data_IF_745633696486
#
_entry.id   IF_745633696486
#
_cell.length_a   1.000
_cell.length_b   1.000
_cell.length_c   1.000
_cell.angle_alpha   90.00
_cell.angle_beta   90.00
_cell.angle_gamma   90.00
#
_symmetry.space_group_name_H-M   'P 1'
#
loop_
_entity.id
_entity.type
_entity.pdbx_description
1 polymer ?
#
# COMPACT_ATOMS: atom_id res chain seq x y z
N UNK A 1 13.72 20.35 -52.51
CA UNK A 1 13.27 19.22 -51.73
C UNK A 1 14.19 19.86 -50.29
N UNK A 2 12.85 20.17 -49.73
CA UNK A 2 12.89 20.25 -48.38
C UNK A 2 12.95 18.77 -47.47
N UNK A 3 13.85 18.34 -46.67
CA UNK A 3 13.80 17.02 -45.94
C UNK A 3 13.43 18.05 -44.54
N UNK A 4 12.16 16.91 -44.62
CA UNK A 4 11.60 17.27 -43.18
C UNK A 4 12.38 16.66 -41.53
N UNK A 5 13.33 16.65 -41.30
CA UNK A 5 14.03 16.54 -39.86
C UNK A 5 12.69 16.39 -38.81
N UNK A 6 12.78 14.63 -39.03
CA UNK A 6 11.76 14.02 -38.33
C UNK A 6 12.39 14.12 -37.34
N UNK A 7 12.13 14.75 -35.71
CA UNK A 7 12.33 14.79 -34.77
C UNK A 7 12.32 13.70 -33.81
N UNK A 8 13.70 12.87 -33.49
CA UNK A 8 13.76 11.59 -32.53
C UNK A 8 12.46 11.72 -31.57
N UNK A 9 11.32 10.47 -31.67
CA UNK A 9 10.55 10.78 -30.48
C UNK A 9 10.80 10.11 -29.16
N UNK A 10 11.05 11.35 -28.23
CA UNK A 10 11.43 10.90 -26.91
C UNK A 10 11.21 9.74 -26.31
N UNK A 11 11.72 8.63 -26.15
CA UNK A 11 11.76 7.16 -25.67
C UNK A 11 11.03 7.74 -24.41
N UNK A 12 9.70 6.84 -24.53
CA UNK A 12 8.95 6.76 -23.40
C UNK A 12 10.17 6.93 -21.94
N UNK A 13 9.88 8.08 -20.83
CA UNK A 13 10.23 8.02 -19.45
C UNK A 13 10.09 6.79 -18.72
N UNK A 14 11.02 6.07 -18.76
CA UNK A 14 10.88 4.50 -17.59
C UNK A 14 10.55 5.09 -16.80
N UNK A 15 9.17 4.99 -16.20
CA UNK A 15 8.70 5.55 -14.74
C UNK A 15 9.77 4.41 -14.00
N UNK A 16 10.50 5.74 -12.94
CA UNK A 16 11.57 5.07 -12.60
C UNK A 16 10.54 4.91 -10.89
N UNK A 17 10.12 3.73 -11.10
CA UNK A 17 9.79 3.10 -9.70
C UNK A 17 10.96 3.11 -9.01
N UNK A 18 11.03 3.89 -7.53
CA UNK A 18 12.32 3.13 -6.86
C UNK A 18 12.11 1.95 -6.50
N UNK A 19 10.96 1.32 -5.98
CA UNK A 19 10.48 0.03 -6.53
C UNK A 19 11.31 -0.73 -7.13
N UNK A 20 11.99 -1.03 -7.92
CA UNK A 20 13.17 -1.54 -8.58
C UNK A 20 14.57 -1.59 -7.58
N UNK A 21 14.50 -0.67 -6.67
CA UNK A 21 16.10 -0.89 -5.47
C UNK A 21 15.54 -2.09 -4.41
N UNK A 22 14.30 -2.37 -4.65
CA UNK A 22 13.47 -2.95 -3.63
C UNK A 22 14.11 -4.65 -3.77
N UNK A 23 15.52 -6.28 -3.75
CA UNK A 23 15.31 -7.08 -3.54
C UNK A 23 13.70 -7.79 -3.89
N UNK A 24 12.59 -7.67 -4.64
CA UNK A 24 11.23 -8.72 -4.31
C UNK A 24 11.55 -9.99 -4.40
N UNK A 25 12.69 -10.64 -4.77
CA UNK A 25 12.56 -11.77 -4.11
C UNK A 25 13.00 -12.29 -2.76
N UNK A 26 14.00 -11.37 -2.42
CA UNK A 26 14.29 -11.65 -1.57
C UNK A 26 12.98 -11.29 0.06
N UNK A 27 12.75 -10.29 -0.57
CA UNK A 27 11.68 -9.90 0.53
C UNK A 27 10.31 -10.99 0.84
N UNK A 28 9.90 -11.31 -0.60
CA UNK A 28 8.85 -12.15 -1.01
C UNK A 28 9.07 -13.30 -0.42
N UNK A 29 10.13 -13.93 -0.38
CA UNK A 29 10.64 -15.67 0.27
C UNK A 29 10.98 -15.22 2.00
N UNK A 30 11.34 -13.99 2.86
CA UNK A 30 11.01 -13.92 3.60
C UNK A 30 10.31 -13.51 4.41
N UNK A 31 9.61 -12.84 3.86
CA UNK A 31 7.99 -13.10 4.64
C UNK A 31 7.17 -14.11 4.40
N UNK A 32 7.26 -14.86 3.06
CA UNK A 32 6.68 -16.59 3.09
C UNK A 32 7.51 -17.27 4.63
N UNK A 33 8.54 -17.40 4.20
CA UNK A 33 9.07 -17.85 5.84
C UNK A 33 8.42 -17.57 6.92
N UNK A 34 8.42 -16.09 7.57
CA UNK A 34 8.15 -15.68 8.51
C UNK A 34 6.14 -16.53 8.83
N UNK A 35 5.70 -16.22 7.35
CA UNK A 35 4.31 -16.66 7.60
C UNK A 35 3.78 -18.39 7.96
N UNK A 36 5.25 -18.83 7.17
CA UNK A 36 5.22 -20.58 7.08
C UNK A 36 5.44 -20.91 8.85
N UNK A 37 6.84 -20.19 9.43
CA UNK A 37 6.86 -20.51 10.68
C UNK A 37 5.89 -19.98 11.46
N UNK A 38 5.17 -18.77 11.35
CA UNK A 38 4.13 -18.88 12.75
C UNK A 38 3.22 -19.84 12.11
N UNK A 39 2.49 -20.13 11.42
CA UNK A 39 1.63 -21.00 10.71
C UNK A 39 2.05 -22.53 11.17
N UNK A 40 3.00 -22.91 10.96
CA UNK A 40 3.38 -24.18 11.33
C UNK A 40 3.32 -24.38 12.90
N UNK A 41 4.11 -23.52 13.53
CA UNK A 41 4.43 -22.99 15.74
C UNK A 41 2.63 -23.46 15.79
N UNK A 42 1.84 -22.27 14.93
CA UNK A 42 0.23 -22.61 15.78
C UNK A 42 -0.66 -23.88 15.30
N UNK A 43 -0.34 -24.72 14.67
CA UNK A 43 -0.34 -25.82 14.25
C UNK A 43 0.15 -27.34 15.28
N UNK A 44 1.63 -27.14 15.49
CA UNK A 44 2.04 -27.93 16.27
C UNK A 44 2.78 -27.84 17.55
N UNK A 45 3.74 -27.10 17.76
CA UNK A 45 4.33 -26.67 19.19
C UNK A 45 3.90 -25.44 19.75
N UNK A 46 3.05 -24.95 19.60
CA UNK A 46 2.42 -23.57 20.05
C UNK A 46 3.69 -22.62 20.94
N UNK A 47 4.69 -22.67 20.50
CA UNK A 47 5.47 -21.87 21.12
C UNK A 47 5.65 -20.47 21.26
N UNK A 48 4.60 -20.00 20.40
CA UNK A 48 4.16 -18.45 20.53
C UNK A 48 3.21 -18.17 21.14
N UNK A 49 2.20 -19.38 21.46
CA UNK A 49 1.48 -19.21 22.83
C UNK A 49 1.81 -18.18 24.06
N UNK A 50 3.45 -18.77 24.70
CA UNK A 50 3.91 -18.00 25.91
C UNK A 50 4.54 -16.96 25.32
N UNK A 51 4.73 -16.45 24.13
CA UNK A 51 5.06 -14.92 23.74
C UNK A 51 3.60 -14.03 23.64
N UNK A 52 2.79 -15.00 23.13
CA UNK A 52 1.62 -14.05 22.56
C UNK A 52 1.21 -13.90 24.27
N UNK A 53 0.63 -14.92 25.08
CA UNK A 53 0.29 -14.79 26.32
C UNK A 53 0.73 -13.48 27.15
N UNK A 54 2.37 -13.56 27.10
CA UNK A 54 3.46 -12.47 27.76
C UNK A 54 3.18 -11.11 27.66
N UNK A 55 2.93 -11.13 26.33
CA UNK A 55 2.80 -9.80 25.31
C UNK A 55 1.60 -9.17 25.71
N UNK A 56 0.37 -10.17 25.22
CA UNK A 56 -1.11 -10.08 25.61
C UNK A 56 -0.50 -9.11 27.01
N UNK A 57 -0.52 -10.26 27.90
CA UNK A 57 -0.65 -9.42 29.65
C UNK A 57 -0.10 -8.11 29.62
N UNK A 58 1.24 -7.90 29.35
CA UNK A 58 1.65 -6.94 29.41
C UNK A 58 1.16 -5.64 29.38
N UNK A 59 0.55 -6.17 27.81
CA UNK A 59 -0.30 -4.86 27.16
C UNK A 59 -1.60 -4.52 27.39
N UNK A 60 -2.05 -5.24 28.68
CA UNK A 60 -3.57 -5.26 29.08
C UNK A 60 -2.63 -4.44 30.78
N UNK A 61 -1.74 -4.71 31.50
CA UNK A 61 -1.56 -4.42 32.62
C UNK A 61 -0.78 -2.67 32.40
N UNK A 62 -0.56 -2.56 30.80
CA UNK A 62 0.13 -0.99 30.59
C UNK A 62 -0.87 0.18 30.57
N UNK A 63 -2.12 -0.39 30.13
CA UNK A 63 -3.38 0.29 29.16
C UNK A 63 -4.60 0.19 29.95
N UNK A 64 -5.27 1.76 30.06
CA UNK A 64 -6.72 1.43 30.94
C UNK A 64 -7.58 0.84 29.98
N UNK A 65 -8.72 0.46 30.57
CA UNK A 65 -9.79 -0.30 29.82
C UNK A 65 -10.74 0.59 28.77
N UNK A 66 -10.92 2.10 28.71
CA UNK A 66 -11.20 2.91 28.34
C UNK A 66 -10.06 3.33 27.12
N UNK A 67 -9.01 3.57 27.05
CA UNK A 67 -7.89 3.79 26.32
C UNK A 67 -7.98 2.55 25.23
N UNK A 68 -8.10 1.29 26.04
CA UNK A 68 -8.20 0.20 24.58
C UNK A 68 -9.61 0.05 23.85
N UNK A 69 -10.98 0.24 24.43
CA UNK A 69 -11.75 0.13 23.85
C UNK A 69 -11.84 1.81 22.74
N UNK A 70 -11.65 2.62 23.01
CA UNK A 70 -12.04 4.09 22.64
C UNK A 70 -11.02 4.00 21.23
N UNK A 71 -9.47 4.30 21.84
CA UNK A 71 -8.77 4.99 20.81
C UNK A 71 -7.89 3.42 19.69
N UNK A 72 -7.20 2.57 20.96
CA UNK A 72 -6.73 1.51 20.39
C UNK A 72 -7.41 0.68 19.41
N UNK A 73 -8.56 -0.17 20.01
CA UNK A 73 -9.40 -1.06 18.60
C UNK A 73 -10.02 -0.33 17.89
N UNK A 74 -10.50 1.19 17.89
CA UNK A 74 -11.38 1.78 16.96
C UNK A 74 -10.14 2.81 16.52
N UNK A 75 -9.18 3.71 16.98
CA UNK A 75 -8.95 4.23 16.18
C UNK A 75 -7.43 4.04 15.26
N UNK A 76 -6.66 3.69 16.37
CA UNK A 76 -5.43 2.37 15.71
C UNK A 76 -5.48 1.52 14.77
N UNK A 77 -6.17 0.68 15.37
CA UNK A 77 -6.71 -0.59 14.47
C UNK A 77 -7.22 0.07 12.76
N UNK A 78 -7.89 0.70 12.96
CA UNK A 78 -9.08 1.10 11.23
C UNK A 78 -8.03 2.70 10.78
N UNK A 79 -7.15 3.32 11.55
CA UNK A 79 -6.15 3.99 10.36
C UNK A 79 -5.86 4.05 9.32
N UNK A 80 -5.74 2.98 9.60
CA UNK A 80 -4.46 2.60 8.10
C UNK A 80 -5.60 2.09 7.16
N UNK A 81 -6.00 1.04 7.42
CA UNK A 81 -7.16 -0.24 6.93
C UNK A 81 -8.36 0.61 6.14
N UNK A 82 -8.43 1.48 7.07
CA UNK A 82 -9.80 2.56 6.20
C UNK A 82 -9.39 4.14 5.43
N UNK A 83 -8.02 4.47 5.82
CA UNK A 83 -7.61 5.71 4.59
C UNK A 83 -7.00 5.06 3.88
N UNK A 84 -6.37 3.78 4.15
CA UNK A 84 -5.40 3.24 2.58
C UNK A 84 -6.79 2.48 1.79
N UNK A 85 -7.85 1.94 2.03
CA UNK A 85 -8.78 1.87 1.02
C UNK A 85 -9.85 3.42 0.45
N UNK A 86 -9.47 4.41 1.50
CA UNK A 86 -9.70 5.47 1.24
C UNK A 86 -8.91 6.26 0.33
N UNK A 87 -7.50 5.57 0.17
CA UNK A 87 -6.68 6.45 -1.10
C UNK A 87 -6.79 5.60 -2.15
N UNK A 88 -6.92 4.14 -2.20
CA UNK A 88 -6.85 3.39 -3.28
C UNK A 88 -8.09 3.99 -4.28
N UNK A 89 -8.96 4.30 -3.44
CA UNK A 89 -10.68 4.75 -4.01
C UNK A 89 -10.38 5.89 -4.91
N UNK A 90 -9.70 7.05 -4.20
CA UNK A 90 -9.45 8.37 -4.39
C UNK A 90 -8.55 8.16 -5.76
N UNK A 91 -7.58 7.54 -5.80
CA UNK A 91 -6.55 7.39 -6.23
C UNK A 91 -7.01 6.64 -7.67
N UNK A 92 -7.75 5.83 -7.37
CA UNK A 92 -8.75 5.38 -8.85
C UNK A 92 -9.71 6.06 -9.29
N UNK A 93 -10.55 7.03 -8.90
CA UNK A 93 -11.11 8.31 -9.47
C UNK A 93 -10.54 9.44 -9.62
N UNK A 94 -9.60 9.58 -9.21
CA UNK A 94 -8.43 10.45 -9.86
C UNK A 94 -8.22 9.94 -11.61
N UNK A 95 -7.70 9.03 -11.09
CA UNK A 95 -6.83 8.48 -12.32
C UNK A 95 -7.59 8.13 -13.44
N UNK A 96 -9.06 7.82 -13.62
CA UNK A 96 -9.81 7.59 -14.10
C UNK A 96 -9.98 8.72 -15.35
N UNK A 97 -9.78 9.72 -15.13
CA UNK A 97 -10.07 11.22 -15.88
C UNK A 97 -8.53 10.99 -17.03
N UNK A 98 -7.91 10.20 -17.08
CA UNK A 98 -6.44 10.39 -17.45
C UNK A 98 -5.89 8.87 -18.07
N UNK A 99 -6.63 7.92 -18.07
CA UNK A 99 -6.11 6.32 -18.48
C UNK A 99 -5.34 6.07 -19.45
N UNK A 100 -3.80 6.20 -19.14
CA UNK A 100 -2.81 5.27 -20.03
C UNK A 100 -3.64 3.54 -20.04
N UNK A 101 -3.15 2.75 -20.74
CA UNK A 101 -2.84 1.32 -20.55
C UNK A 101 -2.22 1.37 -19.68
N UNK A 102 -1.14 1.54 -18.93
CA UNK A 102 -0.30 1.52 -17.79
C UNK A 102 -1.11 1.60 -16.68
N UNK A 103 -1.41 2.77 -16.64
CA UNK A 103 -2.48 3.15 -15.27
C UNK A 103 -3.52 1.76 -15.10
N UNK A 104 -4.43 1.92 -16.33
CA UNK A 104 -5.36 0.69 -16.14
C UNK A 104 -4.85 -0.65 -15.58
N UNK A 105 -3.84 -1.30 -16.27
CA UNK A 105 -2.77 -2.45 -15.43
C UNK A 105 -3.08 -2.28 -14.02
N UNK A 106 -1.75 -1.03 -13.23
CA UNK A 106 -1.80 -0.63 -12.15
C UNK A 106 -3.26 -0.65 -11.45
N UNK A 107 -4.12 -0.33 -11.83
CA UNK A 107 -5.32 -0.23 -10.69
C UNK A 107 -6.22 -1.18 -10.99
N UNK A 108 -6.18 -2.19 -11.75
CA UNK A 108 -6.82 -3.32 -12.16
C UNK A 108 -5.95 -4.63 -11.23
N UNK A 109 -4.20 -4.40 -11.08
CA UNK A 109 -3.13 -5.53 -10.52
C UNK A 109 -3.82 -5.05 -8.80
N UNK A 110 -3.54 -3.67 -8.32
CA UNK A 110 -4.16 -2.99 -6.97
C UNK A 110 -5.54 -3.47 -6.66
N UNK A 111 -6.00 -3.48 -7.12
CA UNK A 111 -7.78 -4.18 -7.24
C UNK A 111 -7.88 -5.39 -6.86
N UNK A 112 -7.39 -6.15 -7.68
CA UNK A 112 -7.42 -7.77 -7.65
C UNK A 112 -6.46 -8.30 -6.35
N UNK A 113 -5.52 -7.59 -6.62
CA UNK A 113 -4.82 -7.97 -5.23
C UNK A 113 -5.08 -7.55 -3.97
N UNK A 114 -6.12 -6.57 -3.57
CA UNK A 114 -6.35 -6.23 -2.15
C UNK A 114 -7.77 -7.59 -2.13
N UNK A 115 -8.66 -7.67 -3.09
CA UNK A 115 -9.86 -8.56 -3.13
C UNK A 115 -9.12 -9.89 -2.97
N UNK A 116 -7.78 -10.25 -3.43
CA UNK A 116 -7.35 -11.63 -3.23
C UNK A 116 -6.83 -12.00 -1.93
N UNK A 117 -5.96 -10.69 -1.40
CA UNK A 117 -5.79 -10.72 -0.05
C UNK A 117 -6.91 -11.21 1.22
N UNK A 118 -8.18 -10.35 0.86
CA UNK A 118 -8.86 -10.14 1.22
C UNK A 118 -9.59 -11.85 2.01
N UNK A 119 -10.06 -12.40 0.16
CA UNK A 119 -10.50 -13.74 0.33
C UNK A 119 -9.70 -14.65 1.07
N UNK A 120 -7.82 -14.60 0.72
CA UNK A 120 -7.03 -15.83 1.29
C UNK A 120 -6.84 -15.34 3.04
N UNK A 121 -7.49 -14.64 2.90
CA UNK A 121 -7.53 -13.95 4.80
C UNK A 121 -8.99 -14.58 5.52
N UNK A 122 -9.48 -14.66 4.61
CA UNK A 122 -11.28 -15.49 5.13
C UNK A 122 -10.82 -17.06 4.96
N UNK A 123 -10.50 -17.93 4.03
CA UNK A 123 -10.10 -18.91 4.12
C UNK A 123 -9.17 -19.24 4.94
N UNK A 124 -7.48 -18.94 5.36
CA UNK A 124 -6.91 -19.32 6.55
C UNK A 124 -7.61 -18.95 7.85
N UNK A 125 -8.55 -17.93 7.93
CA UNK A 125 -9.01 -18.00 9.37
C UNK A 125 -10.04 -19.33 9.73
N UNK A 126 -10.45 -19.70 8.72
CA UNK A 126 -11.36 -20.91 8.87
C UNK A 126 -10.41 -21.70 8.88
N UNK A 127 -9.17 -22.24 8.06
CA UNK A 127 -8.56 -23.16 8.29
C UNK A 127 -7.59 -23.33 9.28
N UNK A 128 -7.13 -22.17 10.20
CA UNK A 128 -6.19 -22.26 11.20
C UNK A 128 -7.90 -22.41 12.47
N UNK A 129 -8.60 -21.82 12.74
CA UNK A 129 -9.86 -21.93 13.27
C UNK A 129 -9.21 -21.43 14.89
N UNK A 130 -8.40 -20.33 15.03
CA UNK A 130 -7.98 -19.93 16.09
C UNK A 130 -8.64 -19.11 17.18
N UNK A 131 -8.32 -19.34 18.06
CA UNK A 131 -9.60 -18.35 19.55
C UNK A 131 -8.51 -17.20 19.32
N UNK A 132 -10.01 -16.31 19.49
CA UNK A 132 -9.18 -14.68 19.85
C UNK A 132 -8.78 -14.33 21.29
N UNK A 133 -8.11 -13.60 21.76
CA UNK A 133 -7.94 -13.40 23.16
C UNK A 133 -9.07 -13.18 23.79
N UNK A 134 -10.12 -12.07 23.57
CA UNK A 134 -10.96 -11.48 24.25
C UNK A 134 -12.34 -12.73 23.31
N UNK A 135 -12.55 -13.27 25.26
CA UNK A 135 -13.89 -14.28 24.76
C UNK A 135 -15.56 -13.62 24.05
N UNK A 136 -15.60 -12.41 24.24
CA UNK A 136 -16.58 -11.77 23.55
C UNK A 136 -16.81 -11.78 22.22
N UNK A 137 -16.11 -12.23 21.31
CA UNK A 137 -15.96 -12.20 20.11
C UNK A 137 -16.03 -13.69 19.44
N UNK A 138 -17.10 -14.23 19.56
CA UNK A 138 -17.46 -15.60 19.59
C UNK A 138 -17.44 -16.37 17.98
N UNK A 139 -17.67 -15.15 17.24
CA UNK A 139 -17.80 -15.28 15.68
C UNK A 139 -16.79 -15.00 14.10
N UNK A 140 -15.39 -14.77 15.12
CA UNK A 140 -14.76 -14.34 14.24
C UNK A 140 -13.10 -15.16 14.54
N UNK A 141 -12.50 -15.95 13.85
CA UNK A 141 -10.98 -16.36 14.16
C UNK A 141 -9.79 -15.32 14.14
N UNK A 142 -9.17 -15.76 14.99
CA UNK A 142 -7.97 -14.51 15.18
C UNK A 142 -7.20 -14.13 14.27
N UNK A 143 -6.54 -15.71 13.56
CA UNK A 143 -5.02 -15.80 12.53
C UNK A 143 -5.44 -16.29 11.26
N UNK A 144 -5.39 -15.27 9.93
CA UNK A 144 -4.35 -14.71 10.41
C UNK A 144 -5.18 -12.52 10.77
N UNK A 145 -4.31 -11.82 11.15
CA UNK A 145 -5.07 -10.76 11.32
C UNK A 145 -5.28 -9.88 10.00
N UNK A 146 -7.11 -9.83 9.80
CA UNK A 146 -7.19 -9.00 8.60
C UNK A 146 -7.05 -7.81 8.04
N UNK A 147 -7.13 -6.61 9.72
CA UNK A 147 -7.16 -5.29 9.45
C UNK A 147 -5.56 -5.41 9.01
N UNK A 148 -4.20 -5.86 10.05
CA UNK A 148 -2.88 -6.37 9.99
C UNK A 148 -2.91 -6.24 8.23
N UNK A 149 -3.23 -7.16 7.99
CA UNK A 149 -3.17 -7.42 6.50
C UNK A 149 -3.77 -6.57 5.42
N UNK A 150 -4.75 -6.24 5.55
CA UNK A 150 -5.37 -5.08 4.66
C UNK A 150 -4.12 -3.85 5.19
N UNK A 151 -3.87 -3.42 6.14
CA UNK A 151 -3.16 -2.25 6.22
C UNK A 151 -1.95 -2.22 5.40
N UNK A 152 -1.26 -3.38 5.45
CA UNK A 152 -0.30 -3.72 4.33
C UNK A 152 -0.13 -3.65 3.14
N UNK A 153 -1.31 -4.17 2.88
CA UNK A 153 -2.18 -4.17 1.10
C UNK A 153 -1.75 -3.06 0.50
N UNK A 154 -3.02 -2.31 1.18
CA UNK A 154 -3.45 -0.76 0.95
C UNK A 154 -2.53 0.03 1.15
N UNK A 155 -1.66 -0.02 1.91
CA UNK A 155 -0.54 1.38 2.38
C UNK A 155 0.75 1.25 1.23
N UNK A 156 0.94 -0.40 1.05
CA UNK A 156 1.88 -1.35 -0.31
C UNK A 156 1.56 -0.59 -1.03
N UNK A 157 0.32 -0.54 -1.67
CA UNK A 157 -0.29 -0.63 -3.09
C UNK A 157 -0.31 0.91 -3.11
N UNK A 158 -0.80 2.15 -2.24
CA UNK A 158 -0.71 3.35 -2.63
C UNK A 158 0.50 3.65 -2.54
N UNK A 159 1.45 3.19 -2.08
CA UNK A 159 3.28 3.82 -1.94
C UNK A 159 4.10 3.48 -2.98
N UNK A 160 3.29 2.01 -3.27
CA UNK A 160 4.57 1.50 -4.23
C UNK A 160 3.88 1.12 -5.86
N UNK A 161 2.97 1.30 -6.29
CA UNK A 161 1.61 1.09 -7.05
C UNK A 161 1.41 2.57 -7.74
N UNK A 162 0.41 3.54 -6.88
CA UNK A 162 0.13 3.96 -7.15
C UNK A 162 0.22 5.86 -6.73
N UNK A 163 1.34 5.95 -6.36
CA UNK A 163 1.45 7.29 -5.73
C UNK A 163 2.73 7.88 -7.19
N UNK A 164 3.38 7.03 -7.78
CA UNK A 164 3.85 8.28 -8.96
C UNK A 164 3.02 8.48 -9.75
N UNK A 165 2.10 7.36 -10.49
CA UNK A 165 0.90 7.62 -11.49
C UNK A 165 -0.17 8.85 -11.27
N UNK A 166 -0.12 8.71 -9.68
CA UNK A 166 -0.72 9.85 -9.07
C UNK A 166 -0.40 11.25 -9.14
N UNK A 167 1.00 11.32 -8.72
CA UNK A 167 1.85 12.17 -8.62
C UNK A 167 2.28 12.76 -10.05
N UNK A 168 2.28 12.09 -11.11
CA UNK A 168 2.88 12.36 -12.65
C UNK A 168 1.05 13.05 -13.18
N UNK A 169 0.23 12.38 -12.69
CA UNK A 169 -1.26 13.13 -13.09
C UNK A 169 -1.40 14.55 -12.94
N UNK A 170 -0.87 14.53 -11.21
CA UNK A 170 -1.38 15.99 -10.29
C UNK A 170 -0.29 16.86 -11.24
N UNK A 171 0.92 16.16 -11.30
CA UNK A 171 1.96 17.48 -12.15
C UNK A 171 1.53 17.80 -13.91
N UNK A 172 0.65 16.94 -14.39
CA UNK A 172 0.25 17.13 -16.01
C UNK A 172 -0.94 18.24 -15.42
N UNK A 173 -1.85 18.18 -14.86
CA UNK A 173 -3.02 18.94 -15.04
C UNK A 173 -2.38 20.35 -14.15
N UNK A 174 -1.40 20.57 -13.20
CA UNK A 174 -1.08 21.78 -12.30
C UNK A 174 -0.23 22.90 -14.05
N UNK A 175 0.46 21.62 -14.72
CA UNK A 175 1.15 22.30 -16.19
C UNK A 175 0.47 23.25 -17.02
N UNK A 176 -1.04 21.80 -17.34
CA UNK A 176 -2.20 22.59 -17.96
C UNK A 176 -2.56 24.33 -17.71
N UNK A 177 -3.33 24.03 -16.19
CA UNK A 177 -3.51 25.58 -15.92
C UNK A 177 -2.51 26.28 -15.85
N UNK A 178 -1.46 26.39 -15.77
CA UNK A 178 -0.51 27.06 -15.35
C UNK A 178 -0.06 27.83 -17.55
N UNK A 179 -0.16 26.82 -18.28
CA UNK A 179 0.01 27.24 -20.05
C UNK A 179 -1.34 27.78 -19.94
N UNK A 180 -2.49 27.62 -19.72
CA UNK A 180 -4.07 28.08 -20.10
C UNK A 180 -3.50 29.75 -19.12
N UNK A 181 -3.46 30.06 -18.10
CA UNK A 181 -3.78 31.31 -17.33
C UNK A 181 -2.36 32.06 -18.12
N UNK A 182 -1.49 31.65 -18.30
CA UNK A 182 -0.34 32.21 -19.48
C UNK A 182 -0.85 32.96 -20.45
N UNK A 183 -1.38 32.27 -21.81
CA UNK A 183 -1.89 32.29 -22.40
C UNK A 183 -3.16 33.51 -22.31
N UNK A 184 -4.38 33.58 -21.56
CA UNK A 184 -4.93 34.21 -21.29
C UNK A 184 -4.74 35.61 -20.63
N UNK A 185 -3.08 35.82 -20.24
CA UNK A 185 -2.53 37.09 -19.52
C UNK A 185 -1.88 37.76 -20.94
N UNK A 186 -1.33 36.61 -21.61
CA UNK A 186 -1.01 37.36 -22.80
C UNK A 186 -1.76 37.64 -23.86
N UNK A 187 -2.93 37.58 -24.34
CA UNK A 187 -4.38 37.98 -24.59
C UNK A 187 -4.85 39.17 -24.07
N UNK A 188 -4.79 39.66 -22.62
CA UNK A 188 -4.86 40.70 -22.11
C UNK A 188 -3.91 42.10 -22.07
N UNK A 189 -2.76 41.27 -22.81
CA UNK A 189 -1.73 42.60 -23.01
C UNK A 189 -1.05 43.10 -21.78
N UNK A 190 -0.96 42.24 -20.26
CA UNK A 190 -0.70 42.54 -19.31
C UNK A 190 1.09 41.97 -19.24
N UNK A 191 1.64 42.77 -19.85
CA UNK A 191 3.33 42.69 -19.27
C UNK A 191 3.81 42.80 -18.02
N UNK A 192 4.87 41.53 -18.20
CA UNK A 192 5.69 40.80 -16.88
C UNK A 192 5.00 40.85 -15.55
N UNK A 193 4.62 40.40 -15.30
CA UNK A 193 4.32 39.87 -13.49
C UNK A 193 5.80 38.29 -13.93
N UNK A 194 6.66 38.68 -13.50
CA UNK A 194 7.01 37.58 -13.04
C UNK A 194 6.87 36.71 -12.05
N UNK A 195 5.82 36.01 -12.59
CA UNK A 195 4.91 34.54 -11.93
C UNK A 195 6.46 33.93 -11.88
N UNK A 196 7.06 34.97 -9.80
CA UNK A 196 7.69 33.70 -9.31
C UNK A 196 7.64 32.07 -9.65
N UNK A 197 8.68 31.50 -10.24
CA UNK A 197 8.54 30.13 -10.27
C UNK A 197 8.25 29.30 -9.34
N UNK A 198 7.20 28.87 -8.90
CA UNK A 198 7.14 28.21 -8.01
C UNK A 198 6.89 27.19 -8.33
N UNK A 199 7.86 26.21 -9.18
CA UNK A 199 8.54 25.09 -9.37
C UNK A 199 8.91 24.30 -8.10
N UNK A 200 7.82 24.24 -7.46
CA UNK A 200 7.39 23.50 -6.52
C UNK A 200 7.31 21.94 -6.93
N UNK A 201 8.53 21.71 -7.83
CA UNK A 201 9.21 20.70 -8.07
C UNK A 201 9.06 19.64 -6.60
N UNK A 202 8.49 19.12 -5.77
CA UNK A 202 8.02 18.25 -5.37
C UNK A 202 8.25 16.98 -5.50
N UNK A 203 9.85 16.57 -5.25
CA UNK A 203 9.75 15.19 -5.57
C UNK A 203 9.03 13.95 -5.11
N UNK A 204 8.65 13.12 -5.44
CA UNK A 204 7.82 11.75 -4.84
C UNK A 204 8.57 11.22 -3.83
N UNK A 205 8.50 11.14 -2.15
CA UNK A 205 8.74 10.50 -1.31
C UNK A 205 9.95 9.18 -1.43
N UNK A 206 10.76 9.83 -1.19
CA UNK A 206 12.12 8.73 -1.45
C UNK A 206 11.80 7.61 -1.29
N UNK A 207 12.44 6.40 -2.03
CA UNK A 207 12.17 4.89 -1.02
C UNK A 207 12.38 4.88 0.38
N UNK A 208 13.33 5.22 1.08
CA UNK A 208 13.17 4.82 2.70
C UNK A 208 12.16 6.01 3.03
N UNK A 209 11.85 6.70 3.02
CA UNK A 209 10.22 7.49 3.31
C UNK A 209 9.31 6.52 2.98
N UNK A 210 8.88 5.92 1.74
CA UNK A 210 8.00 4.76 1.78
C UNK A 210 7.71 3.70 2.54
N UNK A 211 8.98 3.14 2.77
CA UNK A 211 9.15 1.82 3.51
C UNK A 211 9.12 2.59 5.21
N UNK A 212 9.36 3.39 5.52
CA UNK A 212 9.14 3.75 6.94
C UNK A 212 7.73 4.09 7.20
N UNK A 213 7.14 4.37 6.49
CA UNK A 213 5.91 4.38 6.71
C UNK A 213 4.96 3.35 6.09
N UNK A 214 5.12 2.64 5.49
CA UNK A 214 4.60 1.26 5.54
C UNK A 214 4.87 0.30 6.74
N UNK A 215 6.15 0.58 7.30
CA UNK A 215 6.20 -0.18 8.44
C UNK A 215 5.17 0.50 9.89
N UNK A 216 5.85 2.08 9.36
CA UNK A 216 5.15 2.56 10.93
C UNK A 216 3.23 2.17 10.47
N UNK A 217 2.70 1.75 9.74
CA UNK A 217 1.38 1.62 9.11
C UNK A 217 1.24 0.23 10.04
N UNK A 218 2.01 -0.66 9.56
CA UNK A 218 1.92 -2.03 9.73
C UNK A 218 2.00 -2.02 11.57
N UNK A 219 2.91 -1.49 12.27
CA UNK A 219 3.33 -1.49 13.78
C UNK A 219 1.99 -0.61 13.98
N UNK A 220 1.71 0.49 13.68
CA UNK A 220 0.32 1.27 14.30
C UNK A 220 -1.20 0.17 14.27
N UNK A 221 -1.17 -0.61 13.01
CA UNK A 221 -2.45 -1.37 13.02
C UNK A 221 -2.35 -2.67 14.29
N UNK A 222 -1.00 -2.94 14.12
CA UNK A 222 -0.94 -4.32 14.78
C UNK A 222 -1.04 -4.18 16.47
N UNK A 223 -0.48 -2.63 16.95
CA UNK A 223 -0.65 -2.23 18.41
C UNK A 223 -1.98 -2.22 18.88
N UNK A 224 -2.88 -1.31 17.93
CA UNK A 224 -3.83 -1.32 18.12
C UNK A 224 -4.75 -2.46 17.99
N UNK A 225 -5.02 -3.68 17.47
CA UNK A 225 -5.43 -5.00 17.84
C UNK A 225 -5.02 -6.10 18.76
N UNK A 226 -4.09 -5.81 19.28
CA UNK A 226 -3.43 -6.05 20.20
C UNK A 226 -3.89 -5.63 21.65
N UNK A 227 -3.82 -4.29 21.76
CA UNK A 227 -4.54 -3.76 22.94
C UNK A 227 -5.87 -3.03 23.10
N UNK A 228 -6.54 -3.19 21.71
CA UNK A 228 -7.87 -3.68 21.54
C UNK A 228 -8.43 -5.32 22.12
N UNK A 229 -7.66 -6.19 22.74
CA UNK A 229 -7.70 -7.68 22.84
C UNK A 229 -8.52 -8.35 22.00
N UNK A 230 -7.99 -7.61 20.57
CA UNK A 230 -8.54 -8.27 19.62
C UNK A 230 -7.70 -9.24 18.68
N UNK A 231 -6.90 -9.31 18.74
CA UNK A 231 -5.34 -10.62 18.50
C UNK A 231 -4.85 -11.08 19.09
N UNK A 232 -3.20 -11.97 19.33
CA UNK A 232 -2.92 -12.15 19.49
C UNK A 232 -1.46 -11.40 18.55
N UNK A 233 -0.40 -11.32 19.56
CA UNK A 233 1.12 -11.04 18.03
C UNK A 233 1.28 -11.10 17.39
N UNK A 234 1.64 -13.03 17.30
CA UNK A 234 1.58 -13.94 16.07
C UNK A 234 0.49 -13.72 15.26
N UNK A 235 -0.79 -13.27 15.26
CA UNK A 235 -1.72 -12.96 14.25
C UNK A 235 -1.23 -12.02 13.79
N UNK A 236 -0.92 -10.68 14.27
CA UNK A 236 -0.76 -9.84 13.90
C UNK A 236 0.67 -9.58 12.83
N UNK A 237 1.62 -10.49 13.07
CA UNK A 237 2.90 -10.79 12.48
C UNK A 237 2.42 -11.84 11.16
N UNK A 238 1.90 -12.72 11.52
CA UNK A 238 1.31 -13.12 9.97
C UNK A 238 0.62 -12.85 9.13
N UNK A 239 -0.47 -11.57 9.98
CA UNK A 239 -1.06 -10.63 8.65
C UNK A 239 -0.13 -9.46 7.95
N UNK A 240 0.69 -9.23 8.95
CA UNK A 240 1.75 -8.50 7.90
C UNK A 240 2.79 -9.14 7.58
N UNK A 241 2.95 -10.42 7.25
CA UNK A 241 3.92 -11.28 6.56
C UNK A 241 3.25 -11.84 5.41
N UNK A 242 1.70 -11.86 5.55
CA UNK A 242 0.93 -12.18 4.30
C UNK A 242 0.25 -10.94 3.57
N UNK A 243 0.18 -9.86 4.05
CA UNK A 243 0.43 -8.33 3.24
C UNK A 243 1.60 -8.17 2.43
N UNK A 244 2.69 -8.62 3.11
CA UNK A 244 3.95 -7.90 2.11
C UNK A 244 4.10 -9.22 1.29
N UNK A 245 3.86 -10.51 0.91
CA UNK A 245 3.52 -11.59 0.30
C UNK A 245 2.67 -10.73 -1.05
N UNK A 246 1.45 -10.60 -0.79
CA UNK A 246 0.62 -9.63 -1.71
C UNK A 246 1.26 -8.25 -2.63
N UNK A 247 1.96 -7.40 -1.55
CA UNK A 247 2.59 -6.46 -2.31
C UNK A 247 3.66 -6.77 -3.35
N UNK A 248 4.37 -7.50 -2.82
CA UNK A 248 5.66 -8.33 -3.59
C UNK A 248 4.77 -8.86 -5.21
N UNK A 249 4.05 -9.51 -4.86
CA UNK A 249 2.89 -10.34 -5.56
C UNK A 249 2.67 -9.01 -6.77
N UNK A 250 2.27 -8.27 -6.57
CA UNK A 250 1.24 -6.95 -7.36
C UNK A 250 2.60 -6.27 -8.00
N UNK A 251 3.47 -6.10 -7.15
CA UNK A 251 4.71 -5.32 -8.25
C UNK A 251 5.81 -6.26 -9.18
N UNK A 252 5.80 -7.63 -8.85
CA UNK A 252 6.14 -8.29 -9.74
C UNK A 252 5.55 -8.33 -10.63
N UNK A 253 3.99 -8.68 -10.70
CA UNK A 253 2.99 -8.66 -11.77
C UNK A 253 3.27 -7.50 -12.84
N UNK A 254 2.75 -6.41 -12.15
CA UNK A 254 3.18 -4.82 -12.98
C UNK A 254 4.86 -4.71 -13.39
N UNK A 255 5.68 -5.60 -13.16
CA UNK A 255 6.68 -5.20 -13.79
C UNK A 255 6.78 -6.13 -15.25
N UNK A 256 6.42 -7.40 -15.21
CA UNK A 256 5.65 -8.91 -16.00
C UNK A 256 5.74 -7.82 -17.45
N UNK A 257 4.10 -7.43 -16.73
CA UNK A 257 3.06 -6.40 -17.83
C UNK A 257 3.96 -5.34 -18.34
N UNK A 258 4.76 -4.46 -17.53
CA UNK A 258 5.16 -2.84 -18.29
C UNK A 258 6.52 -3.69 -19.12
N UNK A 259 6.83 -5.01 -18.44
CA UNK A 259 7.79 -5.90 -19.64
C UNK A 259 7.09 -6.17 -21.37
N UNK A 260 6.33 -6.88 -20.90
CA UNK A 260 5.27 -7.26 -22.26
C UNK A 260 5.12 -5.99 -23.00
N UNK A 261 4.42 -5.03 -22.42
CA UNK A 261 4.25 -3.65 -23.36
C UNK A 261 5.03 -2.86 -24.04
N UNK A 262 6.29 -2.94 -23.30
CA UNK A 262 7.06 -2.41 -24.32
C UNK A 262 8.01 -3.33 -25.26
N UNK A 263 7.93 -4.62 -25.25
CA UNK A 263 8.71 -5.41 -26.27
C UNK A 263 7.37 -5.78 -27.20
N UNK A 264 6.36 -5.42 -27.21
CA UNK A 264 5.12 -5.66 -28.40
C UNK A 264 5.04 -4.10 -29.40
N UNK A 265 5.77 -2.93 -28.39
CA UNK A 265 5.70 -1.44 -29.06
C UNK A 265 4.67 -0.74 -29.30
N UNK A 266 3.17 -1.80 -28.47
CA UNK A 266 2.14 -0.81 -27.32
C UNK A 266 2.47 0.55 -26.77
N UNK A 267 2.58 1.32 -27.47
CA UNK A 267 2.63 2.84 -26.61
C UNK A 267 1.67 3.59 -27.25
#
# INVERSE_FOLDING_TARGET
>A
RSGSVVSPRSAPRRISCDAKDINLPVLLSAATFEFAFIAFDLQTDHRFSAVDTAIHDLVLASTSDQLREDVAAQVLSNLFPIGGFGALTLSTLFLLFGLTPSVKTRLGVAWGVYISSMAAVGVLKEAFARPRPSADILHSFAFPSGHTCAANVLTGLTLFVLLDPVWDAAKKLVGKNKAEYKSSQDELGRADVKTQDLQVAARPPILGMRISFWIFASCTTATGRIEGNRHWLSDTMGGAALGIIFVCLALMLIQQFEDAFVSDGID
#
